data_IF_627337806655
#
_entry.id   IF_627337806655
#
_cell.length_a   1.000
_cell.length_b   1.000
_cell.length_c   1.000
_cell.angle_alpha   90.00
_cell.angle_beta   90.00
_cell.angle_gamma   90.00
#
_symmetry.space_group_name_H-M   'P 1'
#
loop_
_entity.id
_entity.type
_entity.pdbx_description
1 polymer ?
#
# COMPACT_ATOMS: atom_id res chain seq x y z
N UNK A 1 -17.32 13.10 3.63
CA UNK A 1 -16.23 11.84 4.32
C UNK A 1 -16.01 10.68 3.28
N UNK A 2 -14.59 10.69 3.01
CA UNK A 2 -14.20 9.77 2.53
C UNK A 2 -14.42 7.94 2.64
N UNK A 3 -14.32 6.75 2.46
CA UNK A 3 -14.50 5.77 2.82
C UNK A 3 -13.29 5.30 3.53
N UNK A 4 -11.94 5.73 3.56
CA UNK A 4 -10.99 6.15 4.49
C UNK A 4 -10.93 6.82 5.60
N UNK A 5 -11.30 8.07 5.80
CA UNK A 5 -12.40 7.88 6.91
C UNK A 5 -13.19 7.60 7.77
N UNK A 6 -14.28 6.87 6.83
CA UNK A 6 -15.04 6.41 7.64
C UNK A 6 -14.45 5.14 8.26
N UNK A 7 -13.86 4.58 7.40
CA UNK A 7 -13.01 2.96 8.08
C UNK A 7 -12.56 3.38 9.10
N UNK A 8 -11.29 4.21 9.31
CA UNK A 8 -10.48 4.80 10.59
C UNK A 8 -11.58 5.19 11.35
N UNK A 9 -12.64 5.92 11.24
CA UNK A 9 -13.35 6.11 12.49
C UNK A 9 -13.99 5.07 13.00
N UNK A 10 -14.25 3.61 12.67
CA UNK A 10 -15.06 2.51 12.91
C UNK A 10 -13.72 1.86 13.67
N UNK A 11 -12.58 1.93 13.71
CA UNK A 11 -11.75 1.66 14.35
C UNK A 11 -10.46 0.52 13.79
N UNK A 12 -10.92 0.62 11.90
CA UNK A 12 -10.18 0.15 10.80
C UNK A 12 -8.76 0.58 10.39
N UNK A 13 -7.75 -0.30 10.55
CA UNK A 13 -6.73 0.29 9.75
C UNK A 13 -6.48 0.52 8.55
N UNK A 14 -7.44 1.25 7.79
CA UNK A 14 -7.34 1.15 6.41
C UNK A 14 -6.39 1.69 5.50
N UNK A 15 -5.50 1.19 4.05
CA UNK A 15 -4.84 1.55 3.90
C UNK A 15 -5.17 3.06 2.64
N UNK A 16 -4.33 3.61 2.36
CA UNK A 16 -4.39 5.02 1.36
C UNK A 16 -3.31 5.42 0.97
N UNK A 17 -3.18 5.69 -0.15
CA UNK A 17 -2.22 6.22 -0.64
C UNK A 17 -0.91 7.54 -0.63
N UNK A 18 -2.44 8.12 0.16
CA UNK A 18 -1.89 9.51 0.98
C UNK A 18 -1.33 9.31 1.91
N UNK A 19 -1.06 7.78 2.54
CA UNK A 19 -0.08 7.36 3.73
C UNK A 19 1.28 7.28 3.48
N UNK A 20 0.92 7.14 1.39
CA UNK A 20 3.07 7.19 1.09
C UNK A 20 3.62 8.42 1.75
N UNK A 21 2.62 9.68 2.16
CA UNK A 21 3.55 10.64 2.41
C UNK A 21 4.63 10.73 3.86
N UNK A 22 5.67 11.19 3.65
CA UNK A 22 6.53 10.70 4.86
C UNK A 22 5.91 11.21 6.37
N UNK A 23 5.20 11.68 6.26
CA UNK A 23 4.14 12.06 7.77
C UNK A 23 4.37 10.04 8.57
N UNK A 24 4.26 9.26 7.68
CA UNK A 24 3.94 8.01 7.78
C UNK A 24 5.17 7.21 8.03
N UNK A 25 5.77 7.47 9.03
CA UNK A 25 7.29 6.52 9.31
C UNK A 25 7.34 4.99 9.11
N UNK A 26 6.54 4.24 9.15
CA UNK A 26 6.51 3.22 8.90
C UNK A 26 6.46 2.54 7.14
N UNK A 27 5.44 3.47 6.73
CA UNK A 27 5.71 3.25 4.86
C UNK A 27 6.83 3.64 4.96
N UNK A 28 7.60 4.98 4.99
CA UNK A 28 8.79 5.36 4.70
C UNK A 28 10.17 4.17 4.97
N UNK A 29 9.75 3.55 6.33
CA UNK A 29 11.02 2.96 6.54
C UNK A 29 10.67 1.61 5.51
N UNK A 30 9.93 1.19 5.37
CA UNK A 30 8.95 0.35 4.45
C UNK A 30 9.13 0.59 3.28
N UNK A 31 9.35 1.63 2.55
CA UNK A 31 9.88 2.02 1.16
C UNK A 31 8.65 2.11 0.62
N UNK A 32 7.26 1.68 1.15
CA UNK A 32 6.20 1.27 0.29
C UNK A 32 6.29 2.29 -1.32
N UNK A 33 6.67 3.52 -1.69
CA UNK A 33 6.91 3.95 -2.44
C UNK A 33 7.28 3.53 -3.79
N UNK A 34 8.80 2.80 -3.58
CA UNK A 34 9.28 2.24 -4.47
C UNK A 34 8.92 0.91 -4.64
N UNK A 35 7.86 0.18 -3.66
CA UNK A 35 7.40 -1.44 -4.07
C UNK A 35 5.93 -0.82 -4.92
N UNK A 36 5.70 0.27 -4.73
CA UNK A 36 3.89 0.64 -5.65
C UNK A 36 4.68 1.48 -7.24
N UNK A 37 5.97 1.89 -6.97
CA UNK A 37 6.43 2.12 -8.45
C UNK A 37 7.03 0.96 -8.78
N UNK A 38 7.90 -0.07 -8.36
CA UNK A 38 8.12 -1.27 -9.23
C UNK A 38 6.91 -1.92 -9.59
N UNK A 39 6.00 -2.64 -8.94
CA UNK A 39 4.87 -2.77 -9.52
C UNK A 39 4.06 -2.27 -10.86
N UNK A 40 3.99 -1.21 -10.38
CA UNK A 40 3.45 -0.25 -11.70
C UNK A 40 4.17 -0.28 -12.89
N UNK A 41 5.52 -0.11 -12.63
CA UNK A 41 6.62 -0.27 -13.71
C UNK A 41 6.46 -1.21 -14.48
N UNK A 42 6.41 -2.70 -13.69
CA UNK A 42 6.18 -4.38 -14.17
C UNK A 42 4.72 -4.17 -15.27
N UNK A 43 3.78 -3.86 -14.71
CA UNK A 43 2.72 -4.03 -14.80
C UNK A 43 2.41 -3.10 -15.93
N UNK A 44 2.96 -2.11 -16.27
CA UNK A 44 2.56 -1.03 -17.54
C UNK A 44 3.04 -1.40 -18.48
N UNK A 45 4.70 -1.53 -18.00
CA UNK A 45 5.90 -1.36 -18.55
C UNK A 45 6.61 -2.35 -18.97
N UNK A 46 6.49 -3.94 -18.49
CA UNK A 46 6.83 -5.17 -18.52
C UNK A 46 8.15 -5.12 -18.00
N UNK A 47 8.66 -3.67 -17.46
CA UNK A 47 10.31 -3.69 -17.10
C UNK A 47 10.83 -3.98 -15.27
N UNK A 48 10.86 -5.34 -14.90
CA UNK A 48 11.36 -5.25 -13.63
C UNK A 48 11.15 -7.09 -13.60
N UNK A 49 11.05 -7.48 -11.75
CA UNK A 49 10.08 -8.52 -11.90
C UNK A 49 8.56 -8.51 -11.75
N UNK A 50 7.51 -9.55 -11.72
CA UNK A 50 6.35 -9.09 -11.53
C UNK A 50 6.15 -9.29 -9.45
N UNK A 51 5.39 -8.19 -9.34
CA UNK A 51 4.59 -8.69 -7.96
C UNK A 51 3.53 -9.56 -7.98
N UNK A 52 3.76 -10.87 -7.18
CA UNK A 52 3.02 -11.80 -6.89
C UNK A 52 2.05 -11.54 -6.20
N UNK A 53 0.70 -12.30 -5.90
CA UNK A 53 0.10 -11.56 -4.46
C UNK A 53 0.31 -11.72 -3.02
N UNK A 54 1.70 -12.67 -2.69
CA UNK A 54 2.01 -12.03 -1.32
C UNK A 54 3.10 -11.06 -1.50
N UNK A 55 3.12 -10.74 -2.28
CA UNK A 55 4.08 -9.36 -2.09
C UNK A 55 3.00 -8.47 -1.64
N UNK A 56 2.24 -7.94 -1.65
CA UNK A 56 0.86 -7.37 -1.77
C UNK A 56 0.59 -7.54 -0.26
N UNK A 57 0.36 -8.77 -0.27
CA UNK A 57 -0.30 -9.31 1.23
C UNK A 57 1.20 -8.43 2.04
N UNK A 58 2.31 -9.19 1.83
CA UNK A 58 3.40 -8.01 2.82
C UNK A 58 3.27 -7.15 2.80
N UNK A 59 2.99 -6.08 1.50
CA UNK A 59 2.93 -4.81 1.92
C UNK A 59 1.38 -4.35 2.60
N UNK A 60 0.95 -4.92 2.82
CA UNK A 60 -0.20 -4.47 3.04
C UNK A 60 -0.75 -5.37 4.56
N UNK A 61 -0.22 -6.32 5.28
CA UNK A 61 0.28 -6.56 6.33
C UNK A 61 -0.64 -6.28 7.63
N UNK A 62 -0.41 -4.75 7.44
CA UNK A 62 -0.68 -3.76 8.74
C UNK A 62 -2.06 -3.10 8.79
N UNK A 63 -2.30 -3.46 7.63
CA UNK A 63 -3.70 -2.80 7.26
C UNK A 63 -5.03 -3.97 7.75
N UNK A 64 -6.02 -3.43 8.44
CA UNK A 64 -7.33 -4.14 8.29
C UNK A 64 -8.31 -4.44 7.38
N UNK A 65 -7.56 -3.79 6.32
CA UNK A 65 -8.67 -3.63 4.85
C UNK A 65 -7.75 -3.46 3.71
N UNK A 66 -6.97 -4.19 3.31
CA UNK A 66 -6.55 -4.57 2.50
C UNK A 66 -6.08 -5.65 1.69
N UNK A 67 -7.74 -6.19 1.47
CA UNK A 67 -8.04 -7.58 0.24
C UNK A 67 -8.01 -7.03 -1.04
N UNK A 68 -7.04 -7.72 -1.86
CA UNK A 68 -6.94 -7.65 -3.17
C UNK A 68 -7.28 -9.02 -3.67
#
# INVERSE_FOLDING_TARGET
MTMYAALNKLGYRCYHFLELTPRNKENTKLRYMVCWFEALRYKVLIIGEPYHPADFDKLLQWYSVSKF
#
